data_IF_300965171139
#
_entry.id   IF_300965171139
#
_cell.length_a   1.000
_cell.length_b   1.000
_cell.length_c   1.000
_cell.angle_alpha   90.00
_cell.angle_beta   90.00
_cell.angle_gamma   90.00
#
_symmetry.space_group_name_H-M   'P 1'
#
loop_
_entity.id
_entity.type
_entity.pdbx_description
1 polymer ?
#
# COMPACT_ATOMS: atom_id res chain seq x y z
N UNK A 1 -13.19 12.94 7.72
CA UNK A 1 -13.68 11.98 6.69
C UNK A 1 -15.23 11.91 7.34
N UNK A 2 -16.26 11.72 6.34
CA UNK A 2 -17.60 11.38 6.52
C UNK A 2 -17.83 9.97 6.67
N UNK A 3 -18.74 9.28 6.83
CA UNK A 3 -19.30 7.90 7.14
C UNK A 3 -18.49 7.23 5.64
N UNK A 4 -19.67 7.84 4.47
CA UNK A 4 -19.48 7.44 3.16
C UNK A 4 -18.04 7.45 2.38
N UNK A 5 -17.40 8.04 3.22
CA UNK A 5 -15.44 8.38 2.90
C UNK A 5 -15.00 7.33 3.68
N UNK A 6 -15.43 6.84 4.57
CA UNK A 6 -14.79 5.88 5.63
C UNK A 6 -15.38 4.70 4.51
N UNK A 7 -16.12 4.00 4.11
CA UNK A 7 -17.16 2.60 3.88
C UNK A 7 -16.16 2.49 2.77
N UNK A 8 -15.82 3.66 1.76
CA UNK A 8 -15.50 3.12 0.45
C UNK A 8 -13.88 3.20 0.34
N UNK A 9 -13.34 4.42 1.15
CA UNK A 9 -11.96 4.42 1.34
C UNK A 9 -11.11 4.30 2.40
N UNK A 10 -11.51 3.47 3.19
CA UNK A 10 -10.90 2.88 4.41
C UNK A 10 -10.09 2.28 4.08
N UNK A 11 -9.48 1.22 3.29
CA UNK A 11 -7.93 0.56 3.04
C UNK A 11 -7.07 1.48 2.23
N UNK A 12 -7.66 2.65 1.71
CA UNK A 12 -6.72 3.48 1.15
C UNK A 12 -5.97 4.45 2.38
N UNK A 13 -7.48 4.78 3.55
CA UNK A 13 -7.06 5.93 4.51
C UNK A 13 -6.08 5.11 5.59
N UNK A 14 -6.73 3.62 6.21
CA UNK A 14 -5.80 3.21 7.04
C UNK A 14 -5.46 1.95 6.74
N UNK A 15 -5.55 1.52 5.93
CA UNK A 15 -4.77 0.40 5.05
C UNK A 15 -5.35 -0.87 5.53
N UNK A 16 -6.81 -0.89 5.95
CA UNK A 16 -7.56 -2.30 6.17
C UNK A 16 -9.06 -1.94 5.47
N UNK A 17 -9.78 -2.86 5.04
CA UNK A 17 -11.06 -3.26 4.63
C UNK A 17 -11.86 -2.38 5.94
N UNK A 18 -13.22 -1.87 5.59
CA UNK A 18 -13.85 -1.77 6.50
C UNK A 18 -14.38 -2.75 7.21
N UNK A 19 -14.71 -4.14 6.62
CA UNK A 19 -14.87 -4.74 7.53
C UNK A 19 -13.92 -5.53 8.51
N UNK A 20 -12.66 -4.81 8.97
CA UNK A 20 -11.88 -5.64 9.21
C UNK A 20 -11.90 -5.17 10.76
N UNK A 21 -11.63 -5.91 11.59
CA UNK A 21 -11.42 -6.12 13.11
C UNK A 21 -10.92 -4.86 13.31
N UNK A 22 -9.37 -4.95 12.94
CA UNK A 22 -8.58 -3.30 13.25
C UNK A 22 -9.97 -2.22 13.00
N UNK A 23 -10.76 -2.18 12.44
CA UNK A 23 -12.15 -0.81 11.96
C UNK A 23 -13.04 -0.83 13.06
N UNK A 24 -13.10 -1.81 13.86
CA UNK A 24 -14.09 -1.47 14.71
C UNK A 24 -14.37 -0.52 15.09
N UNK A 25 -12.97 0.33 16.51
CA UNK A 25 -13.46 1.40 16.83
C UNK A 25 -14.02 2.67 15.97
N UNK A 26 -13.39 2.63 14.71
CA UNK A 26 -13.77 3.71 14.08
C UNK A 26 -15.61 3.33 13.54
N UNK A 27 -16.02 2.25 12.91
CA UNK A 27 -17.70 1.75 12.65
C UNK A 27 -18.53 2.89 13.86
N UNK A 28 -17.86 2.12 15.17
CA UNK A 28 -18.52 2.62 16.25
C UNK A 28 -18.40 4.37 16.81
N UNK A 29 -17.57 4.99 16.27
CA UNK A 29 -17.76 6.13 16.18
C UNK A 29 -18.72 6.85 15.33
N UNK A 30 -18.75 6.35 13.99
CA UNK A 30 -19.62 6.70 12.98
C UNK A 30 -20.93 6.31 13.03
N UNK A 31 -21.25 5.89 14.00
CA UNK A 31 -22.58 5.19 14.08
C UNK A 31 -23.39 6.38 14.92
N UNK A 32 -22.94 7.45 15.33
CA UNK A 32 -23.68 8.39 16.13
C UNK A 32 -22.67 10.09 15.99
N UNK A 33 -21.60 9.89 14.62
CA UNK A 33 -20.76 11.02 14.52
C UNK A 33 -20.66 11.06 12.34
N UNK A 34 -21.27 12.46 12.01
CA UNK A 34 -21.11 12.90 10.70
C UNK A 34 -19.73 12.45 10.18
N UNK A 35 -18.95 13.61 11.16
CA UNK A 35 -17.57 13.74 10.42
C UNK A 35 -16.11 13.16 11.30
N UNK A 36 -15.96 12.68 11.04
CA UNK A 36 -14.61 12.28 12.15
C UNK A 36 -13.30 12.85 11.55
N UNK A 37 -12.23 13.35 12.80
CA UNK A 37 -10.62 13.79 12.18
C UNK A 37 -10.09 12.97 13.40
N UNK A 38 -9.26 11.68 12.48
CA UNK A 38 -8.67 10.73 12.94
C UNK A 38 -7.38 11.58 12.82
N UNK A 39 -6.30 11.54 14.27
CA UNK A 39 -4.93 11.78 14.60
C UNK A 39 -4.36 10.78 14.63
N UNK A 40 -2.95 10.31 13.92
CA UNK A 40 -2.53 9.13 14.46
C UNK A 40 -1.05 9.16 15.55
N UNK A 41 -1.54 8.46 16.64
CA UNK A 41 -0.79 9.12 17.95
C UNK A 41 0.45 8.67 17.73
N UNK A 42 1.11 7.55 16.96
CA UNK A 42 2.11 6.91 17.03
C UNK A 42 3.58 7.74 16.43
N UNK A 43 4.26 8.02 16.89
CA UNK A 43 5.16 8.63 17.25
C UNK A 43 6.51 7.40 17.27
N UNK A 44 7.44 7.67 16.41
CA UNK A 44 8.73 6.59 15.72
C UNK A 44 8.70 5.42 15.19
N UNK A 45 7.15 5.47 14.54
CA UNK A 45 7.09 4.41 13.76
C UNK A 45 7.71 3.62 12.62
N UNK A 46 8.50 2.18 12.88
CA UNK A 46 9.07 2.20 11.82
C UNK A 46 8.51 1.85 10.08
N UNK A 47 9.19 2.52 9.21
CA UNK A 47 8.60 2.21 7.86
C UNK A 47 9.32 0.39 7.27
N UNK A 48 8.19 -0.21 6.77
CA UNK A 48 9.11 -1.60 6.28
C UNK A 48 9.84 -0.98 4.96
N UNK A 49 10.84 -1.99 4.78
CA UNK A 49 11.90 -1.74 3.69
C UNK A 49 12.27 -3.04 3.11
N UNK A 50 12.15 -3.00 2.11
CA UNK A 50 12.75 -3.51 1.31
C UNK A 50 13.66 -3.17 0.46
N UNK A 51 14.43 -4.00 -0.60
CA UNK A 51 15.45 -3.87 -1.51
C UNK A 51 14.72 -2.70 -2.78
N UNK A 52 13.66 -3.29 -2.84
CA UNK A 52 13.11 -2.32 -4.83
C UNK A 52 12.01 -0.77 -3.56
N UNK A 53 11.22 -1.05 -2.46
CA UNK A 53 10.80 -0.33 -2.20
C UNK A 53 10.69 -0.02 -0.72
N UNK A 54 9.94 0.88 0.11
CA UNK A 54 10.07 1.42 1.18
C UNK A 54 8.28 1.70 1.68
N UNK A 55 8.33 1.25 2.38
CA UNK A 55 6.24 2.01 3.23
C UNK A 55 6.37 3.43 3.13
N UNK A 56 5.21 3.84 2.77
CA UNK A 56 4.73 5.39 2.86
C UNK A 56 4.52 5.39 4.36
N UNK A 57 3.81 4.88 4.71
CA UNK A 57 3.61 4.96 5.82
C UNK A 57 4.23 3.91 7.51
N UNK A 58 4.55 4.27 8.59
CA UNK A 58 5.32 3.68 9.70
C UNK A 58 4.51 2.90 10.25
N UNK A 59 4.60 1.26 10.30
CA UNK A 59 4.16 0.42 11.34
C UNK A 59 3.57 -0.81 10.99
N UNK A 60 3.07 -1.52 11.31
CA UNK A 60 2.99 -2.82 11.56
C UNK A 60 2.45 -3.47 9.87
N UNK A 61 1.65 -2.68 9.61
CA UNK A 61 0.81 -2.58 7.86
C UNK A 61 1.63 -2.70 6.85
N UNK A 62 2.72 -2.40 6.67
CA UNK A 62 3.78 -2.44 6.13
C UNK A 62 4.83 -3.48 5.90
N UNK A 63 4.68 -4.74 6.67
CA UNK A 63 4.61 -5.83 6.44
C UNK A 63 3.82 -6.87 5.64
N UNK A 64 2.88 -6.22 5.96
CA UNK A 64 2.09 -7.11 4.92
C UNK A 64 2.15 -7.08 3.38
N UNK A 65 3.10 -6.25 2.90
CA UNK A 65 3.27 -5.19 1.56
C UNK A 65 4.03 -6.50 0.90
N UNK A 66 3.87 -6.84 -0.29
CA UNK A 66 5.03 -7.26 -0.98
C UNK A 66 5.08 -6.91 -2.40
N UNK A 67 5.90 -6.40 -2.83
CA UNK A 67 6.42 -6.36 -3.99
C UNK A 67 6.63 -7.50 -5.19
N UNK A 68 5.70 -7.33 -6.18
CA UNK A 68 6.28 -8.88 -6.89
C UNK A 68 6.42 -8.23 -8.52
N UNK A 69 7.84 -8.48 -8.90
CA UNK A 69 8.43 -8.13 -10.28
C UNK A 69 8.09 -9.33 -11.40
N UNK A 70 7.62 -9.27 -12.25
CA UNK A 70 7.60 -10.05 -13.21
C UNK A 70 7.56 -9.39 -14.62
N UNK A 71 8.47 -10.46 -15.14
CA UNK A 71 8.81 -9.97 -16.83
C UNK A 71 6.90 -9.76 -17.56
N UNK A 72 7.30 -8.40 -18.37
CA UNK A 72 6.02 -8.44 -19.18
C UNK A 72 6.09 -9.31 -20.30
N UNK A 73 4.61 -9.60 -20.52
CA UNK A 73 4.53 -10.71 -21.62
C UNK A 73 4.59 -10.57 -23.19
N UNK A 74 4.15 -9.11 -23.59
CA UNK A 74 3.60 -8.62 -24.07
C UNK A 74 5.06 -7.51 -25.17
N UNK A 75 6.18 -7.09 -24.00
CA UNK A 75 7.57 -6.11 -23.86
C UNK A 75 8.28 -6.85 -23.30
N UNK A 76 9.42 -7.71 -23.80
CA UNK A 76 10.92 -8.52 -23.11
C UNK A 76 11.23 -7.46 -22.52
N UNK A 77 11.35 -6.08 -23.00
CA UNK A 77 12.24 -5.26 -22.50
C UNK A 77 11.18 -4.15 -20.96
N UNK A 78 10.18 -4.66 -20.66
CA UNK A 78 10.02 -4.06 -20.17
C UNK A 78 9.40 -5.38 -18.51
N UNK A 79 8.99 -4.74 -17.29
CA UNK A 79 8.68 -5.24 -15.91
C UNK A 79 7.73 -4.53 -15.61
N UNK A 80 6.21 -5.46 -14.81
CA UNK A 80 5.84 -5.67 -13.95
C UNK A 80 5.84 -5.91 -13.09
N UNK A 81 5.41 -4.35 -12.47
CA UNK A 81 5.93 -4.21 -10.88
C UNK A 81 4.39 -4.31 -9.96
N UNK A 82 4.47 -5.36 -9.76
CA UNK A 82 2.92 -5.27 -8.32
C UNK A 82 3.00 -4.67 -7.23
N UNK A 83 1.98 -4.29 -6.59
CA UNK A 83 2.02 -4.10 -5.04
C UNK A 83 1.25 -4.99 -4.42
N UNK A 84 1.46 -5.74 -3.63
CA UNK A 84 0.44 -6.68 -3.52
C UNK A 84 0.33 -6.23 -2.00
N UNK A 85 -1.03 -6.21 -1.26
CA UNK A 85 -1.38 -6.15 0.15
C UNK A 85 -2.22 -7.12 0.48
N UNK A 86 -1.51 -8.43 1.39
CA UNK A 86 -2.86 -9.13 2.24
C UNK A 86 -3.04 -10.09 0.63
N UNK A 87 -2.02 -10.48 -0.15
CA UNK A 87 -2.44 -11.30 -1.08
C UNK A 87 -3.28 -10.73 -1.98
N UNK A 88 -3.72 -9.63 -2.36
CA UNK A 88 -4.53 -9.06 -3.49
C UNK A 88 -3.66 -7.98 -3.74
N UNK A 89 -3.31 -7.86 -5.25
CA UNK A 89 -2.67 -6.90 -6.32
C UNK A 89 -3.75 -5.87 -5.89
N UNK A 90 -2.83 -4.40 -5.22
CA UNK A 90 -3.55 -2.91 -5.07
C UNK A 90 -3.05 -2.12 -6.30
N UNK A 91 -2.63 -2.45 -6.89
CA UNK A 91 -1.16 -1.82 -8.29
C UNK A 91 -0.66 -2.37 -9.03
N UNK A 92 -0.36 -2.28 -10.03
CA UNK A 92 0.53 -2.80 -11.16
C UNK A 92 1.35 -1.72 -11.83
N UNK A 93 2.31 -1.42 -11.93
CA UNK A 93 2.90 -0.83 -12.95
C UNK A 93 3.96 -1.26 -14.16
N UNK A 94 3.70 -0.89 -15.13
CA UNK A 94 4.97 -2.04 -16.14
C UNK A 94 5.70 -0.68 -16.66
N UNK A 95 7.35 -0.92 -16.49
CA UNK A 95 8.19 0.00 -16.03
C UNK A 95 9.55 -0.56 -16.97
N UNK A 96 10.51 -0.26 -17.88
CA UNK A 96 11.54 -0.81 -18.32
C UNK A 96 12.63 -0.76 -17.14
N UNK A 97 12.74 0.61 -16.41
CA UNK A 97 13.60 0.95 -15.26
C UNK A 97 12.85 0.80 -14.08
N UNK A 98 13.47 0.92 -13.01
CA UNK A 98 13.41 0.83 -11.17
C UNK A 98 12.91 2.36 -11.26
N UNK A 99 13.75 2.93 -12.45
CA UNK A 99 13.88 4.80 -12.10
C UNK A 99 12.43 5.54 -12.94
N UNK A 100 11.44 4.58 -13.78
CA UNK A 100 10.04 5.09 -14.73
C UNK A 100 8.92 4.35 -13.21
N UNK A 101 9.24 4.15 -12.31
CA UNK A 101 8.26 3.41 -11.13
C UNK A 101 7.91 4.98 -10.46
N UNK A 102 6.35 5.18 -10.27
CA UNK A 102 6.04 5.82 -9.10
C UNK A 102 5.53 5.62 -8.29
N UNK A 103 6.34 6.11 -7.39
CA UNK A 103 5.14 6.56 -5.50
C UNK A 103 3.61 6.03 -5.99
N UNK A 104 2.96 5.27 -5.08
CA UNK A 104 2.21 4.84 -4.76
C UNK A 104 1.20 5.53 -3.58
N UNK A 105 0.18 5.35 -3.13
CA UNK A 105 -0.45 5.23 -1.66
C UNK A 105 -0.12 4.03 -0.69
N UNK A 106 0.98 3.08 -1.58
CA UNK A 106 1.26 2.36 -0.23
C UNK A 106 2.85 1.83 -0.14
N UNK A 107 3.71 2.49 -0.70
CA UNK A 107 5.15 2.08 -1.16
C UNK A 107 6.05 3.33 -1.83
N UNK A 108 6.99 3.85 -1.55
CA UNK A 108 7.68 4.85 -2.43
C UNK A 108 9.24 3.63 -2.59
N UNK A 109 9.23 3.58 -3.87
CA UNK A 109 9.78 2.74 -4.74
C UNK A 109 10.96 3.63 -4.49
N UNK A 110 12.39 2.44 -4.43
CA UNK A 110 13.66 3.09 -4.83
C UNK A 110 14.18 3.22 -5.99
N UNK A 111 14.22 4.15 -6.66
CA UNK A 111 14.68 4.27 -8.13
C UNK A 111 16.28 3.72 -8.73
N UNK A 112 16.79 3.63 -7.98
CA UNK A 112 18.13 3.21 -7.97
C UNK A 112 18.28 1.28 -7.75
N UNK A 113 17.13 0.73 -7.67
CA UNK A 113 17.16 -0.80 -7.04
C UNK A 113 17.77 -1.45 -8.75
N UNK A 114 17.62 -2.69 -8.66
CA UNK A 114 17.69 -3.10 -9.77
C UNK A 114 16.08 -4.01 -10.05
N UNK A 115 15.34 -4.25 -11.07
CA UNK A 115 14.66 -5.12 -11.18
C UNK A 115 14.91 -7.04 -11.35
N UNK A 116 14.47 -7.25 -10.84
CA UNK A 116 14.93 -8.94 -10.79
C UNK A 116 13.46 -9.62 -11.04
N UNK A 117 13.34 -10.32 -11.98
CA UNK A 117 12.37 -11.33 -11.46
C UNK A 117 12.05 -11.69 -9.85
N UNK A 118 10.88 -11.56 -9.61
CA UNK A 118 10.90 -12.23 -8.37
C UNK A 118 9.86 -13.41 -8.49
N UNK A 119 10.55 -14.42 -7.27
CA UNK A 119 9.94 -15.72 -7.20
C UNK A 119 8.97 -15.70 -6.14
N UNK A 120 7.85 -15.35 -6.51
CA UNK A 120 6.72 -14.99 -5.49
C UNK A 120 6.27 -16.10 -4.46
#
# INVERSE_FOLDING_TARGET
>A
MTSGDFQKNSKKIFGYAYTDPAMLPQREIFTHATTVYCYRLGTGAVKAKCTLATAKYGGTRGNSITIVVAANVDNEDAWDVSTVVDGVSAETQTVETAADLVSNDWVDFITTATLEATAG
#
